data_IF_168111980550
#
_entry.id   IF_168111980550
#
_cell.length_a   1.000
_cell.length_b   1.000
_cell.length_c   1.000
_cell.angle_alpha   90.00
_cell.angle_beta   90.00
_cell.angle_gamma   90.00
#
_symmetry.space_group_name_H-M   'P 1'
#
loop_
_entity.id
_entity.type
_entity.pdbx_description
1 polymer ?
#
# COMPACT_ATOMS: atom_id res chain seq x y z
N UNK A 1 20.05 2.30 12.09
CA UNK A 1 19.03 2.93 11.23
C UNK A 1 20.09 3.43 10.03
N UNK A 2 21.02 3.30 9.89
CA UNK A 2 21.29 3.06 8.24
C UNK A 2 21.09 1.82 7.52
N UNK A 3 21.02 0.37 8.10
CA UNK A 3 20.81 -0.70 7.35
C UNK A 3 19.19 -0.43 6.97
N UNK A 4 18.45 -0.08 8.07
CA UNK A 4 16.80 0.07 7.63
C UNK A 4 16.54 1.39 6.83
N UNK A 5 16.73 1.93 6.61
CA UNK A 5 16.80 2.95 5.34
C UNK A 5 17.38 2.77 4.29
N UNK A 6 18.40 1.94 4.38
CA UNK A 6 18.52 1.50 3.19
C UNK A 6 17.59 -0.07 2.83
N UNK A 7 17.02 -0.67 3.65
CA UNK A 7 16.15 -1.49 3.02
C UNK A 7 14.81 -0.82 2.68
N UNK A 8 14.42 0.12 3.38
CA UNK A 8 13.02 0.75 2.90
C UNK A 8 13.69 1.43 1.47
N UNK A 9 14.79 1.97 1.57
CA UNK A 9 14.51 2.58 0.10
C UNK A 9 14.58 1.39 -1.05
N UNK A 10 15.12 0.28 -0.85
CA UNK A 10 15.34 -0.85 -1.62
C UNK A 10 14.27 -1.01 -1.59
N UNK A 11 13.09 -1.73 -0.96
CA UNK A 11 11.45 -1.82 -0.79
C UNK A 11 10.65 -0.83 -1.91
N UNK A 12 10.89 0.47 -1.41
CA UNK A 12 10.27 1.58 -2.23
C UNK A 12 10.80 1.61 -3.76
N UNK A 13 11.64 1.30 -4.07
CA UNK A 13 12.67 1.22 -5.34
C UNK A 13 11.71 0.14 -6.57
N UNK A 14 11.43 -1.28 -5.89
CA UNK A 14 10.97 -2.33 -6.10
C UNK A 14 9.61 -1.80 -6.41
N UNK A 15 9.09 -0.84 -6.23
CA UNK A 15 7.35 -0.57 -6.45
C UNK A 15 7.06 -0.36 -7.41
N UNK A 16 7.67 -0.78 -8.77
CA UNK A 16 7.06 -0.35 -10.31
C UNK A 16 5.88 -1.86 -10.66
N UNK A 17 5.85 -2.60 -10.00
CA UNK A 17 5.14 -3.99 -10.03
C UNK A 17 3.85 -4.00 -9.18
N UNK A 18 3.72 -2.87 -8.73
CA UNK A 18 2.50 -2.96 -7.80
C UNK A 18 1.28 -2.52 -8.22
N UNK A 19 1.47 -1.76 -9.42
CA UNK A 19 -0.39 -1.18 -10.13
C UNK A 19 -0.84 -2.71 -9.86
N UNK A 20 -0.50 -3.97 -9.98
CA UNK A 20 -1.87 -5.01 -9.97
C UNK A 20 -2.01 -5.46 -8.59
N UNK A 21 -2.15 -4.41 -7.76
CA UNK A 21 -2.61 -4.81 -6.11
C UNK A 21 -4.18 -4.48 -6.62
N UNK A 22 -4.73 -4.38 -7.31
CA UNK A 22 -6.24 -4.39 -7.49
C UNK A 22 -6.93 -5.77 -7.49
N UNK A 23 -8.11 -6.01 -6.84
CA UNK A 23 -9.10 -7.34 -7.10
C UNK A 23 -8.89 -7.46 -8.42
N UNK A 24 -8.70 -8.60 -8.64
CA UNK A 24 -9.24 -9.29 -9.89
C UNK A 24 -10.16 -9.20 -10.45
N UNK A 25 -11.53 -9.29 -9.83
CA UNK A 25 -12.97 -8.97 -9.85
C UNK A 25 -13.03 -7.45 -10.21
N UNK A 26 -12.65 -6.71 -9.50
CA UNK A 26 -12.71 -5.02 -9.75
C UNK A 26 -11.74 -4.57 -10.95
N UNK A 27 -10.86 -4.96 -11.27
CA UNK A 27 -10.17 -4.69 -12.58
C UNK A 27 -11.23 -5.42 -13.84
N UNK A 28 -11.12 -6.38 -14.00
CA UNK A 28 -12.35 -6.82 -14.71
C UNK A 28 -13.71 -5.93 -14.98
N UNK A 29 -14.75 -5.53 -13.97
CA UNK A 29 -15.51 -4.61 -14.04
C UNK A 29 -15.31 -3.55 -14.57
N UNK A 30 -14.10 -2.92 -14.08
CA UNK A 30 -13.73 -1.71 -14.81
C UNK A 30 -13.35 -1.59 -16.20
N UNK A 31 -12.97 -2.82 -16.84
CA UNK A 31 -13.03 -3.16 -18.45
C UNK A 31 -13.92 -2.92 -18.83
N UNK A 32 -15.23 -3.04 -18.44
CA UNK A 32 -16.22 -3.15 -19.30
C UNK A 32 -16.96 -2.02 -18.71
N UNK A 33 -16.44 -0.73 -17.98
CA UNK A 33 -17.51 0.61 -18.26
C UNK A 33 -16.14 1.45 -19.13
N UNK A 34 -15.10 1.43 -19.62
CA UNK A 34 -14.60 2.21 -20.17
C UNK A 34 -13.69 3.06 -19.48
N UNK A 35 -12.18 3.41 -20.32
CA UNK A 35 -11.41 3.77 -19.92
C UNK A 35 -11.55 4.34 -19.08
N UNK A 36 -12.16 6.09 -18.82
CA UNK A 36 -12.46 6.49 -17.97
C UNK A 36 -13.04 6.22 -16.59
N UNK A 37 -13.98 5.22 -16.20
CA UNK A 37 -14.37 4.69 -15.69
C UNK A 37 -13.05 3.64 -14.99
N UNK A 38 -12.22 2.81 -15.43
CA UNK A 38 -11.48 2.15 -15.35
C UNK A 38 -10.21 2.61 -14.53
N UNK A 39 -9.83 3.88 -14.63
CA UNK A 39 -8.98 4.50 -14.35
C UNK A 39 -9.44 5.01 -12.76
N UNK A 40 -10.74 5.98 -12.65
CA UNK A 40 -11.57 6.42 -11.53
C UNK A 40 -11.62 5.28 -10.18
N UNK A 41 -11.99 4.43 -10.81
CA UNK A 41 -12.07 2.75 -9.96
C UNK A 41 -10.65 2.10 -9.49
N UNK A 42 -9.76 2.24 -10.21
CA UNK A 42 -8.28 2.09 -9.59
C UNK A 42 -8.13 3.21 -8.54
N UNK A 43 -7.83 4.30 -9.13
CA UNK A 43 -7.58 5.29 -7.80
C UNK A 43 -8.50 5.08 -6.68
N UNK A 44 -10.18 4.69 -6.78
CA UNK A 44 -10.97 3.95 -5.52
C UNK A 44 -10.51 3.27 -4.58
N UNK A 45 -9.91 2.02 -5.27
CA UNK A 45 -9.46 0.87 -4.60
C UNK A 45 -8.30 1.29 -3.47
N UNK A 46 -7.08 2.42 -4.40
CA UNK A 46 -5.98 2.57 -4.04
C UNK A 46 -6.35 3.60 -2.33
N UNK A 47 -7.30 4.69 -2.67
CA UNK A 47 -7.81 5.23 -1.49
C UNK A 47 -8.30 4.66 -0.14
N UNK A 48 -8.96 3.54 -0.95
CA UNK A 48 -9.81 2.78 -0.20
C UNK A 48 -8.37 1.44 1.03
N UNK A 49 -7.73 1.16 0.20
CA UNK A 49 -6.47 0.37 1.05
C UNK A 49 -5.01 1.08 1.63
N UNK A 50 -5.32 2.31 1.37
CA UNK A 50 -4.57 3.33 2.55
C UNK A 50 -4.93 3.25 3.45
N UNK A 51 -6.31 3.29 3.72
CA UNK A 51 -6.63 3.33 5.37
C UNK A 51 -6.37 2.27 6.24
N UNK A 52 -6.50 0.73 5.86
CA UNK A 52 -6.40 -0.31 6.75
C UNK A 52 -4.32 -0.20 6.76
N UNK A 53 -3.71 0.05 5.68
CA UNK A 53 -1.98 -0.09 5.94
C UNK A 53 -1.66 0.71 6.70
N UNK A 54 -2.20 2.03 6.33
CA UNK A 54 -1.73 3.44 7.03
C UNK A 54 -2.34 2.74 8.67
N UNK A 55 -3.18 2.63 9.24
CA UNK A 55 -3.48 2.13 10.33
C UNK A 55 -2.79 0.91 11.09
N UNK A 56 -2.67 -0.19 10.43
CA UNK A 56 -1.63 -1.06 10.21
C UNK A 56 -0.11 -0.96 11.10
N UNK A 57 0.12 -0.15 9.69
CA UNK A 57 1.69 0.71 10.25
C UNK A 57 2.23 1.79 11.49
N UNK A 58 0.86 2.33 11.65
CA UNK A 58 0.88 3.36 12.75
C UNK A 58 1.10 2.41 14.41
N UNK A 59 0.04 1.22 13.78
CA UNK A 59 -0.13 0.64 15.29
C UNK A 59 1.11 -0.17 15.22
N UNK A 60 1.83 -1.04 14.27
CA UNK A 60 3.22 -1.95 14.06
C UNK A 60 4.20 -0.79 14.72
N UNK A 61 4.10 0.41 13.99
CA UNK A 61 5.03 1.57 14.64
C UNK A 61 5.25 1.90 16.02
N UNK A 62 3.88 2.20 16.71
CA UNK A 62 3.90 2.15 18.13
C UNK A 62 4.21 1.58 18.84
N UNK A 63 3.79 -0.26 18.26
CA UNK A 63 4.37 -0.95 19.46
C UNK A 63 5.90 -1.31 19.41
N UNK A 64 6.66 -1.28 18.00
CA UNK A 64 7.90 -1.38 17.95
C UNK A 64 8.89 -0.16 18.81
N UNK A 65 8.48 1.25 18.67
CA UNK A 65 8.68 1.95 19.70
C UNK A 65 8.49 1.47 21.49
N UNK A 66 7.24 1.06 21.85
CA UNK A 66 7.05 0.81 23.15
C UNK A 66 7.83 -0.51 23.45
N UNK A 67 8.09 -1.27 22.98
CA UNK A 67 9.08 -2.55 23.28
C UNK A 67 10.28 -2.10 23.05
N UNK A 68 11.06 -1.27 22.18
CA UNK A 68 12.11 -0.60 22.47
C UNK A 68 12.44 0.39 23.55
N UNK A 69 11.59 0.23 24.50
CA UNK A 69 11.68 1.50 25.59
C UNK A 69 11.42 1.08 26.96
N UNK A 70 11.16 -0.61 26.60
CA UNK A 70 11.10 -1.77 27.83
C UNK A 70 12.34 -2.33 28.07
N UNK A 71 13.17 -2.49 26.79
CA UNK A 71 14.65 -2.98 27.13
C UNK A 71 15.63 -1.87 27.07
#
# INVERSE_FOLDING_TARGET
MKRLLVLLVVILASSASIWAQGCAVCTKTAASLGDNAAKSLNLGILYLAAIPVSFMGTVAYLWYKRSKRAS
#
